data_IF_702807059261
#
_entry.id   IF_702807059261
#
_cell.length_a   1.000
_cell.length_b   1.000
_cell.length_c   1.000
_cell.angle_alpha   90.00
_cell.angle_beta   90.00
_cell.angle_gamma   90.00
#
_symmetry.space_group_name_H-M   'P 1'
#
loop_
_entity.id
_entity.type
_entity.pdbx_description
1 polymer ?
#
# COMPACT_ATOMS: atom_id res chain seq x y z
N UNK A 1 -9.39 -0.83 2.97
CA UNK A 1 -9.37 -2.53 2.85
C UNK A 1 -9.90 -3.63 3.02
N UNK A 2 -10.36 -4.97 1.66
CA UNK A 2 -11.14 -5.28 2.48
C UNK A 2 -10.71 -6.40 3.49
N UNK A 3 -9.95 -7.01 3.27
CA UNK A 3 -9.61 -8.43 3.83
C UNK A 3 -7.78 -8.53 4.35
N UNK A 4 -7.06 -8.98 5.11
CA UNK A 4 -5.86 -9.09 5.33
C UNK A 4 -4.91 -9.40 4.15
N UNK A 5 -5.49 -10.33 2.69
CA UNK A 5 -5.06 -11.11 2.24
C UNK A 5 -4.36 -9.76 1.27
N UNK A 6 -5.76 -8.72 1.01
CA UNK A 6 -5.33 -7.55 0.45
C UNK A 6 -4.37 -6.38 0.92
N UNK A 7 -4.45 -6.27 2.21
CA UNK A 7 -3.29 -5.58 3.10
C UNK A 7 -1.69 -6.04 2.66
N UNK A 8 -1.20 -7.91 2.42
CA UNK A 8 -0.51 -8.35 2.53
C UNK A 8 0.21 -8.71 0.63
N UNK A 9 -0.96 -7.72 -0.15
CA UNK A 9 -1.19 -7.66 -1.84
C UNK A 9 -0.51 -6.82 -1.84
N UNK A 10 -0.49 -5.82 -0.93
CA UNK A 10 -0.08 -4.03 -1.72
C UNK A 10 1.20 -4.33 -0.85
N UNK A 11 1.20 -5.04 0.39
CA UNK A 11 2.62 -4.95 0.80
C UNK A 11 3.68 -5.59 -0.34
N UNK A 12 3.18 -6.62 -1.01
CA UNK A 12 4.06 -7.62 -1.68
C UNK A 12 4.57 -6.51 -3.12
N UNK A 13 3.61 -5.84 -3.44
CA UNK A 13 3.56 -4.99 -4.78
C UNK A 13 4.72 -3.76 -4.85
N UNK A 14 4.24 -2.86 -3.17
CA UNK A 14 5.21 -2.49 -3.06
C UNK A 14 6.81 -2.88 -2.68
N UNK A 15 6.87 -3.79 -1.92
CA UNK A 15 8.28 -4.45 -1.53
C UNK A 15 8.79 -5.23 -2.64
N UNK A 16 8.33 -5.63 -3.68
CA UNK A 16 8.76 -5.94 -5.28
C UNK A 16 9.52 -4.82 -5.43
N UNK A 17 9.09 -3.50 -5.30
CA UNK A 17 9.46 -1.59 -5.96
C UNK A 17 10.81 -2.03 -5.39
N UNK A 18 11.39 -2.25 -3.95
CA UNK A 18 11.71 -2.36 -3.14
C UNK A 18 11.20 -0.83 -1.79
N UNK A 19 10.28 -0.69 -2.11
CA UNK A 19 9.49 0.46 -0.47
C UNK A 19 8.83 0.02 0.05
N UNK A 20 9.57 0.03 1.09
CA UNK A 20 9.40 -0.56 2.57
C UNK A 20 8.36 0.44 3.26
N UNK A 21 6.84 -0.33 2.85
CA UNK A 21 5.65 -0.62 3.04
C UNK A 21 5.27 -1.32 4.82
N UNK A 22 4.19 -0.59 5.23
CA UNK A 22 3.73 -1.71 6.07
C UNK A 22 1.53 -1.38 6.16
N UNK A 23 1.16 -2.28 6.07
CA UNK A 23 -0.16 -1.97 5.94
C UNK A 23 -0.92 -2.85 7.16
N UNK A 24 -1.79 -1.57 7.81
CA UNK A 24 -2.98 -2.50 8.39
C UNK A 24 -4.24 -2.59 8.01
N UNK A 25 -4.69 -3.85 7.93
CA UNK A 25 -6.27 -3.88 7.51
C UNK A 25 -7.23 -3.73 8.53
N UNK A 26 -6.52 -3.46 9.92
CA UNK A 26 -7.65 -3.06 10.72
C UNK A 26 -8.03 -1.86 10.93
N UNK A 27 -6.90 -0.91 10.78
CA UNK A 27 -6.82 0.78 10.52
C UNK A 27 -7.71 0.90 9.19
N UNK A 28 -7.12 0.12 8.12
CA UNK A 28 -7.27 0.73 6.55
C UNK A 28 -6.05 1.94 6.35
N UNK A 29 -4.75 1.70 7.13
CA UNK A 29 -3.90 2.76 7.17
C UNK A 29 -2.78 2.09 5.84
N UNK A 30 -1.83 2.53 5.06
CA UNK A 30 -0.61 2.21 4.64
C UNK A 30 0.35 2.77 5.32
N UNK A 31 1.58 2.30 5.77
CA UNK A 31 2.48 3.68 6.62
C UNK A 31 4.08 3.18 5.81
N UNK A 32 4.30 3.92 5.24
CA UNK A 32 5.84 3.86 4.51
C UNK A 32 6.48 4.52 4.84
N UNK A 33 8.01 3.86 5.08
CA UNK A 33 9.16 4.58 5.23
C UNK A 33 10.24 5.55 4.65
N UNK A 34 9.40 6.36 4.30
CA UNK A 34 10.33 6.76 3.39
C UNK A 34 9.43 8.14 2.85
N UNK A 35 9.83 8.85 1.27
CA UNK A 35 8.45 9.80 0.62
C UNK A 35 7.64 8.79 0.13
N UNK A 36 6.38 9.28 0.21
CA UNK A 36 5.72 9.37 -0.59
C UNK A 36 5.68 9.01 -1.93
N UNK A 37 6.13 8.34 -3.04
CA UNK A 37 6.27 9.41 -4.49
C UNK A 37 5.02 8.81 -4.91
N UNK A 38 4.82 9.57 -6.38
CA UNK A 38 3.47 8.89 -7.16
C UNK A 38 3.45 7.45 -7.51
N UNK A 39 4.76 6.80 -8.00
CA UNK A 39 4.37 5.26 -7.95
C UNK A 39 3.78 4.76 -6.83
N UNK A 40 3.69 4.84 -5.85
CA UNK A 40 2.73 4.28 -4.81
C UNK A 40 1.61 4.37 -4.99
N UNK A 41 0.90 5.86 -5.30
CA UNK A 41 0.26 5.86 -5.32
C UNK A 41 -1.17 5.46 -6.41
N UNK A 42 -0.02 5.04 -7.42
CA UNK A 42 -0.41 4.08 -9.31
C UNK A 42 -0.70 3.01 -8.63
N UNK A 43 0.67 2.09 -7.45
CA UNK A 43 0.52 0.68 -7.55
C UNK A 43 -0.64 0.43 -7.15
N UNK A 44 -1.25 1.38 -6.01
CA UNK A 44 -2.31 1.16 -4.64
C UNK A 44 -4.00 1.66 -6.01
N UNK A 45 -3.77 2.32 -6.69
CA UNK A 45 -5.14 2.93 -7.46
C UNK A 45 -4.76 1.37 -8.71
N UNK A 46 -3.97 0.46 -8.80
CA UNK A 46 -3.97 -0.51 -10.26
C UNK A 46 -4.56 -1.36 -9.35
N UNK A 47 -3.87 -1.72 -7.80
CA UNK A 47 -5.11 -2.62 -6.77
C UNK A 47 -6.28 -2.51 -6.87
N UNK A 48 -6.98 -1.45 -7.02
CA UNK A 48 -8.00 -0.81 -7.56
C UNK A 48 -8.51 0.29 -5.44
N UNK A 49 -7.62 0.43 -5.03
CA UNK A 49 -7.62 1.47 -3.84
C UNK A 49 -7.35 2.56 -4.31
N UNK A 50 -7.78 3.63 -3.38
CA UNK A 50 -7.62 4.91 -3.83
C UNK A 50 -6.82 5.61 -2.00
N UNK A 51 -5.89 6.13 -2.15
CA UNK A 51 -5.03 6.70 -1.13
C UNK A 51 -6.27 8.44 -0.55
N UNK A 52 -6.26 8.90 0.57
CA UNK A 52 -6.63 9.61 0.94
C UNK A 52 -5.66 10.59 1.74
N UNK A 53 -4.82 11.47 1.80
CA UNK A 53 -3.78 12.12 2.74
C UNK A 53 -3.98 13.07 4.03
#
# INVERSE_FOLDING_TARGET
MDCPSCAMLIESELDDKGINCKCSYAKETLEISGEVVEEVVKIVSDLGYKIEE
#
